data_IF_772883087443
#
_entry.id   IF_772883087443
#
_cell.length_a   1.000
_cell.length_b   1.000
_cell.length_c   1.000
_cell.angle_alpha   90.00
_cell.angle_beta   90.00
_cell.angle_gamma   90.00
#
_symmetry.space_group_name_H-M   'P 1'
#
loop_
_entity.id
_entity.type
_entity.pdbx_description
1 polymer ?
#
# COMPACT_ATOMS: atom_id res chain seq x y z
N UNK A 1 9.85 30.83 -12.87
CA UNK A 1 10.44 28.95 -12.77
C UNK A 1 9.82 28.30 -11.41
N UNK A 2 9.96 28.90 -9.91
CA UNK A 2 8.79 28.08 -8.64
C UNK A 2 7.85 28.04 -9.55
N UNK A 3 7.09 28.09 -10.38
CA UNK A 3 5.36 27.97 -10.46
C UNK A 3 5.49 26.72 -11.00
N UNK A 4 5.83 26.14 -12.23
CA UNK A 4 6.33 24.77 -12.64
C UNK A 4 6.50 24.00 -11.62
N UNK A 5 7.49 24.27 -10.77
CA UNK A 5 8.73 23.29 -9.91
C UNK A 5 6.79 22.77 -8.77
N UNK A 6 6.36 23.95 -8.57
CA UNK A 6 5.31 23.86 -7.40
C UNK A 6 4.06 22.51 -7.79
N UNK A 7 3.83 23.25 -9.36
CA UNK A 7 2.72 22.25 -10.00
C UNK A 7 3.30 20.79 -10.33
N UNK A 8 4.79 20.35 -10.41
CA UNK A 8 5.19 19.48 -10.52
C UNK A 8 5.18 18.40 -9.37
N UNK A 9 5.31 19.44 -8.40
CA UNK A 9 5.30 18.68 -7.01
C UNK A 9 3.78 17.96 -6.59
N UNK A 10 2.86 18.73 -6.89
CA UNK A 10 1.45 18.33 -6.75
C UNK A 10 0.98 17.20 -7.35
N UNK A 11 1.65 16.92 -9.14
CA UNK A 11 1.17 16.19 -9.52
C UNK A 11 1.70 14.82 -9.42
N UNK A 12 2.93 15.37 -8.31
CA UNK A 12 3.59 13.72 -8.19
C UNK A 12 2.91 13.47 -6.88
N UNK A 13 2.41 14.16 -5.69
CA UNK A 13 2.02 13.72 -4.84
C UNK A 13 0.36 13.00 -4.96
N UNK A 14 -0.19 13.92 -6.13
CA UNK A 14 -1.57 13.12 -6.23
C UNK A 14 -1.36 11.70 -7.02
N UNK A 15 -0.21 11.29 -7.53
CA UNK A 15 0.12 9.84 -8.28
C UNK A 15 0.86 9.07 -7.04
N UNK A 16 1.37 9.40 -6.10
CA UNK A 16 2.03 9.05 -4.86
C UNK A 16 0.46 8.51 -4.29
N UNK A 17 -0.25 9.25 -4.14
CA UNK A 17 -1.55 9.25 -3.26
C UNK A 17 -2.59 7.68 -3.77
N UNK A 18 -2.27 7.81 -5.34
CA UNK A 18 -2.96 6.77 -5.80
C UNK A 18 -2.50 5.51 -5.75
N UNK A 19 -1.14 5.16 -5.17
CA UNK A 19 0.01 4.82 -5.54
C UNK A 19 -0.66 3.52 -4.35
N UNK A 20 -0.39 5.03 -3.09
CA UNK A 20 -1.02 4.28 -1.90
C UNK A 20 -2.38 3.43 -1.38
N UNK A 21 -2.85 4.05 -2.07
CA UNK A 21 -4.81 3.92 -1.96
C UNK A 21 -4.92 2.13 -2.77
N UNK A 22 -3.72 2.26 -3.92
CA UNK A 22 -4.19 0.90 -4.45
C UNK A 22 -3.06 -0.03 -3.92
N UNK A 23 -2.36 -0.17 -3.36
CA UNK A 23 -1.19 -1.04 -2.21
C UNK A 23 -2.30 -1.16 -1.37
N UNK A 24 -3.09 -0.34 -0.78
CA UNK A 24 -3.76 -0.55 0.63
C UNK A 24 -5.02 -1.58 0.02
N UNK A 25 -5.58 -0.98 -0.98
CA UNK A 25 -7.01 -2.20 -1.94
C UNK A 25 -6.17 -3.48 -1.87
N UNK A 26 -5.19 -3.83 -2.76
CA UNK A 26 -4.38 -4.93 -3.00
C UNK A 26 -4.11 -5.87 -1.99
N UNK A 27 -3.49 -5.78 -0.27
CA UNK A 27 -3.70 -5.63 0.95
C UNK A 27 -4.67 -6.41 1.30
N UNK A 28 -5.75 -5.67 1.10
CA UNK A 28 -7.14 -5.97 1.35
C UNK A 28 -7.55 -7.61 0.94
N UNK A 29 -7.58 -6.97 -0.78
CA UNK A 29 -7.94 -7.92 -1.44
C UNK A 29 -7.18 -9.55 -0.91
N UNK A 30 -6.13 -9.62 -0.69
CA UNK A 30 -5.33 -10.94 -0.56
C UNK A 30 -5.34 -11.03 1.09
N UNK A 31 -6.05 -10.89 1.20
CA UNK A 31 -6.52 -10.87 3.01
C UNK A 31 -7.78 -11.10 2.96
N UNK A 32 -8.78 -10.69 2.28
CA UNK A 32 -10.28 -11.09 1.80
C UNK A 32 -10.49 -12.95 1.05
N UNK A 33 -9.11 -13.03 0.24
CA UNK A 33 -9.06 -14.31 -0.75
C UNK A 33 -8.74 -15.51 0.62
N UNK A 34 -7.47 -14.85 0.85
CA UNK A 34 -7.66 -16.16 2.68
C UNK A 34 -8.17 -16.34 3.94
N UNK A 35 -9.40 -15.19 3.96
CA UNK A 35 -10.02 -15.53 4.59
C UNK A 35 -11.29 -16.08 4.15
N UNK A 36 -12.14 -16.19 2.73
CA UNK A 36 -12.58 -17.33 2.08
C UNK A 36 -12.03 -18.32 2.02
N UNK A 37 -10.51 -18.68 1.98
CA UNK A 37 -10.14 -19.90 1.98
C UNK A 37 -10.19 -20.98 3.27
N UNK A 38 -10.25 -20.09 4.32
CA UNK A 38 -10.58 -20.23 5.44
C UNK A 38 -11.42 -20.92 5.80
N UNK A 39 -12.92 -20.15 5.08
CA UNK A 39 -14.01 -20.96 5.32
C UNK A 39 -14.35 -22.27 4.48
N UNK A 40 -13.52 -22.10 3.26
CA UNK A 40 -13.30 -23.66 3.00
C UNK A 40 -11.99 -25.01 3.87
N UNK A 41 -11.86 -24.59 4.64
CA UNK A 41 -10.90 -25.60 5.53
C UNK A 41 -9.30 -25.14 4.94
N UNK A 42 -9.05 -24.51 3.50
CA UNK A 42 -7.75 -24.93 2.88
C UNK A 42 -6.81 -23.98 3.45
N UNK A 43 -6.78 -23.09 4.54
CA UNK A 43 -5.88 -21.87 5.32
C UNK A 43 -6.35 -21.84 6.55
N UNK A 44 -5.61 -21.82 7.49
CA UNK A 44 -5.75 -21.25 8.99
C UNK A 44 -5.69 -19.94 9.22
N UNK A 45 -6.11 -19.82 10.54
CA UNK A 45 -5.81 -18.31 10.76
C UNK A 45 -4.53 -17.82 11.01
N UNK A 46 -3.52 -18.60 11.32
CA UNK A 46 -2.07 -18.10 11.35
C UNK A 46 -1.69 -17.42 10.44
N UNK A 47 -2.42 -18.23 8.86
CA UNK A 47 -1.79 -18.02 7.80
C UNK A 47 -2.07 -16.70 7.39
N UNK A 48 -3.53 -16.34 7.54
CA UNK A 48 -4.29 -15.11 7.09
C UNK A 48 -3.59 -14.08 8.25
N UNK A 49 -3.35 -13.96 9.76
CA UNK A 49 -2.45 -13.03 10.28
C UNK A 49 -0.95 -13.05 9.68
N UNK A 50 -0.48 -14.08 9.40
CA UNK A 50 0.60 -14.03 8.40
C UNK A 50 0.64 -13.09 7.10
N UNK A 51 -0.11 -13.50 6.61
CA UNK A 51 -0.79 -12.23 4.99
C UNK A 51 -1.07 -11.05 5.32
N UNK A 52 -1.74 -10.58 6.69
CA UNK A 52 -2.15 -9.40 6.73
C UNK A 52 -0.94 -8.68 7.53
N UNK A 53 -0.23 -8.79 8.27
CA UNK A 53 0.81 -8.73 9.22
C UNK A 53 2.28 -8.12 7.63
N UNK A 54 2.48 -9.28 7.09
CA UNK A 54 3.04 -9.03 5.54
C UNK A 54 2.53 -7.90 4.65
N UNK A 55 1.47 -7.49 4.35
CA UNK A 55 0.81 -6.58 4.21
C UNK A 55 0.76 -5.19 4.70
N UNK A 56 1.00 -5.10 5.65
CA UNK A 56 1.03 -3.80 6.93
C UNK A 56 2.31 -3.35 6.50
N UNK A 57 3.36 -4.46 6.90
CA UNK A 57 4.68 -4.01 6.87
C UNK A 57 5.29 -3.59 5.38
N UNK A 58 4.82 -3.94 4.30
CA UNK A 58 4.90 -3.65 2.80
C UNK A 58 4.27 -2.12 2.75
N UNK A 59 2.73 -1.95 3.27
CA UNK A 59 2.34 -0.43 3.31
C UNK A 59 2.78 0.22 4.03
N UNK A 60 4.11 0.19 5.15
CA UNK A 60 4.59 0.94 5.91
C UNK A 60 6.26 1.34 5.23
N UNK A 61 6.45 0.53 4.37
CA UNK A 61 7.76 0.63 3.84
C UNK A 61 7.35 0.78 2.74
N UNK A 62 6.06 1.00 1.71
CA UNK A 62 5.99 1.65 0.56
C UNK A 62 5.58 3.26 0.93
N UNK A 63 4.80 3.68 1.95
CA UNK A 63 4.57 4.58 2.16
C UNK A 63 5.88 5.43 3.02
N UNK A 64 6.86 4.81 3.66
CA UNK A 64 7.94 5.77 3.73
C UNK A 64 8.79 5.72 2.88
N UNK A 65 8.93 4.69 2.32
CA UNK A 65 9.59 5.49 0.50
C UNK A 65 9.06 6.50 0.03
N UNK A 66 7.95 6.43 -0.84
CA UNK A 66 7.09 7.66 -0.83
C UNK A 66 7.19 8.90 -0.05
N UNK A 67 7.49 8.95 0.46
CA UNK A 67 7.51 10.44 1.26
C UNK A 67 8.79 10.62 1.52
N UNK A 68 10.31 10.03 1.63
CA UNK A 68 11.23 9.98 1.06
C UNK A 68 11.25 10.68 -0.11
N UNK A 69 10.96 9.79 -0.96
CA UNK A 69 11.05 10.82 -2.35
C UNK A 69 10.38 11.70 -2.92
N UNK A 70 8.88 12.38 -1.96
CA UNK A 70 8.35 13.49 -2.18
C UNK A 70 9.70 14.58 -1.80
N UNK A 71 10.31 14.08 -0.19
CA UNK A 71 11.33 14.83 0.26
C UNK A 71 12.62 15.41 -0.13
N UNK A 72 12.74 14.23 -1.35
CA UNK A 72 13.77 15.18 -2.02
C UNK A 72 13.62 16.05 -3.26
N UNK A 73 12.19 16.25 -4.00
CA UNK A 73 11.70 16.74 -4.75
C UNK A 73 11.74 18.78 -3.84
#
# INVERSE_FOLDING_TARGET
METIRNYGYDIIMLVALLVVASMFIGVCYHAYGTYAEIHTGRKTWGQFGLTVAIGAVLLVIGIWLLTEATGIL
#
